data_IF_923896444514
#
_entry.id   IF_923896444514
#
_cell.length_a   1.000
_cell.length_b   1.000
_cell.length_c   1.000
_cell.angle_alpha   90.00
_cell.angle_beta   90.00
_cell.angle_gamma   90.00
#
_symmetry.space_group_name_H-M   'P 1'
#
loop_
_entity.id
_entity.type
_entity.pdbx_description
1 polymer ?
#
# COMPACT_ATOMS: atom_id res chain seq x y z
N UNK A 1 3.20 4.59 7.05
CA UNK A 1 4.78 4.73 7.20
C UNK A 1 5.69 5.17 5.88
N UNK A 2 7.06 5.52 6.58
CA UNK A 2 7.84 5.73 5.35
C UNK A 2 9.49 5.41 5.83
N UNK A 3 10.03 5.00 4.93
CA UNK A 3 11.28 4.50 5.17
C UNK A 3 12.84 4.72 4.10
N UNK A 4 13.98 5.06 4.02
CA UNK A 4 14.88 5.07 3.15
C UNK A 4 15.46 4.25 2.44
N UNK A 5 15.77 3.04 3.29
CA UNK A 5 16.23 1.56 3.09
C UNK A 5 14.89 0.93 2.81
N UNK A 6 15.37 -0.08 2.04
CA UNK A 6 14.47 -1.52 2.13
C UNK A 6 14.39 -2.34 3.45
N UNK A 7 15.61 -2.23 4.18
CA UNK A 7 15.82 -2.90 5.38
C UNK A 7 14.91 -2.49 6.32
N UNK A 8 14.72 -1.60 6.83
CA UNK A 8 13.74 -0.33 7.07
C UNK A 8 12.54 -0.66 7.02
N UNK A 9 12.30 -0.38 5.41
CA UNK A 9 11.06 -0.76 5.33
C UNK A 9 10.18 -2.13 5.28
N UNK A 10 11.20 -2.94 5.04
CA UNK A 10 10.48 -4.39 5.74
C UNK A 10 10.39 -4.32 7.04
N UNK A 11 11.37 -4.04 8.38
CA UNK A 11 11.31 -3.94 9.42
C UNK A 11 9.82 -3.39 9.88
N UNK A 12 9.65 -2.05 9.20
CA UNK A 12 8.06 -1.13 9.54
C UNK A 12 6.69 -2.03 9.15
N UNK A 13 6.89 -2.59 7.84
CA UNK A 13 6.09 -3.78 7.20
C UNK A 13 5.81 -5.28 8.76
N UNK A 14 6.31 -5.53 8.66
CA UNK A 14 6.31 -6.51 10.35
C UNK A 14 5.66 -6.35 10.96
N UNK A 15 6.05 -5.24 11.57
CA UNK A 15 5.73 -4.46 12.92
C UNK A 15 4.36 -4.20 12.22
N UNK A 16 3.96 -3.85 11.36
CA UNK A 16 2.28 -3.29 10.91
C UNK A 16 1.60 -4.48 10.79
N UNK A 17 1.94 -5.23 10.43
CA UNK A 17 1.41 -6.90 10.19
C UNK A 17 1.21 -7.55 11.52
N UNK A 18 1.64 -7.28 12.56
CA UNK A 18 1.72 -7.40 14.34
C UNK A 18 -0.20 -6.51 14.45
N UNK A 19 0.04 -5.67 14.16
CA UNK A 19 -0.95 -4.67 14.79
C UNK A 19 -2.61 -5.65 14.56
N UNK A 20 -3.04 -6.05 15.42
CA UNK A 20 -4.64 -6.63 15.70
C UNK A 20 -5.51 -6.13 14.84
N UNK A 21 -5.67 -4.61 14.67
CA UNK A 21 -6.54 -3.64 14.06
C UNK A 21 -6.20 -3.89 12.08
N UNK A 22 -5.23 -4.57 11.75
CA UNK A 22 -4.90 -5.04 10.71
C UNK A 22 -4.33 -6.55 10.40
N UNK A 23 -5.33 -7.33 11.23
CA UNK A 23 -5.76 -8.72 11.35
C UNK A 23 -6.23 -8.99 9.73
N UNK A 24 -5.46 -10.06 8.91
CA UNK A 24 -5.90 -10.09 7.67
C UNK A 24 -5.93 -9.75 6.23
N UNK A 25 -5.63 -8.26 6.60
CA UNK A 25 -4.83 -7.21 5.91
C UNK A 25 -3.25 -7.69 5.14
N UNK A 26 -3.45 -7.54 3.86
CA UNK A 26 -2.27 -7.40 3.01
C UNK A 26 -1.16 -5.99 3.71
N UNK A 27 -0.17 -6.14 3.84
CA UNK A 27 0.65 -4.72 3.98
C UNK A 27 1.81 -4.60 2.84
N UNK A 28 1.85 -3.64 1.87
CA UNK A 28 2.47 -3.23 0.89
C UNK A 28 3.63 -2.47 1.60
N UNK A 29 4.86 -2.85 0.83
CA UNK A 29 5.81 -1.90 0.80
C UNK A 29 5.69 -1.23 -0.87
N UNK A 30 6.04 0.14 -1.04
CA UNK A 30 5.37 0.71 -1.98
C UNK A 30 6.94 1.78 -2.56
N UNK A 31 7.65 1.31 -3.38
CA UNK A 31 8.89 2.33 -3.49
C UNK A 31 8.16 3.67 -4.77
N UNK A 32 8.59 5.17 -4.02
CA UNK A 32 8.46 6.24 -5.04
C UNK A 32 9.57 6.57 -5.52
N UNK A 33 9.84 6.70 -6.52
CA UNK A 33 11.05 6.75 -7.29
C UNK A 33 10.70 8.70 -7.05
N UNK A 34 10.29 9.18 -6.91
CA UNK A 34 9.76 11.13 -6.96
C UNK A 34 10.73 11.00 -5.63
N UNK A 35 10.32 10.66 -4.67
CA UNK A 35 11.08 10.93 -3.27
C UNK A 35 12.31 10.22 -3.02
N UNK A 36 11.73 8.67 -3.97
CA UNK A 36 13.17 7.77 -3.39
C UNK A 36 13.05 7.38 -1.90
N UNK A 37 11.72 7.25 -1.79
CA UNK A 37 11.23 6.75 -0.38
C UNK A 37 10.41 5.63 -0.27
N UNK A 38 10.69 4.72 0.79
CA UNK A 38 9.57 3.32 0.71
C UNK A 38 8.47 3.06 1.50
N UNK A 39 7.33 3.38 1.35
CA UNK A 39 5.85 3.51 1.73
C UNK A 39 5.37 2.51 2.30
N UNK A 40 4.72 2.34 3.68
CA UNK A 40 4.27 1.10 4.37
C UNK A 40 2.64 1.44 4.11
N UNK A 41 1.83 0.39 3.71
CA UNK A 41 0.42 0.73 3.62
C UNK A 41 -0.64 -0.19 3.78
N UNK A 42 -1.54 -0.58 4.36
CA UNK A 42 -2.52 -1.88 4.20
C UNK A 42 -4.03 -1.93 3.13
N UNK A 43 -3.51 -0.97 2.80
CA UNK A 43 -4.39 -0.64 1.16
C UNK A 43 -4.68 0.62 0.89
N UNK A 44 -4.80 1.89 1.75
CA UNK A 44 -4.86 3.39 1.30
C UNK A 44 -4.41 3.30 0.44
N UNK A 45 -3.65 3.48 -0.58
CA UNK A 45 -2.87 4.08 -1.93
C UNK A 45 -3.60 3.31 -2.72
N UNK A 46 -3.91 1.98 -2.56
CA UNK A 46 -4.31 1.20 -4.06
C UNK A 46 -5.63 1.36 -3.93
N UNK A 47 -6.66 1.53 -2.64
CA UNK A 47 -8.15 2.85 -2.89
C UNK A 47 -7.80 3.71 -3.08
N UNK A 48 -7.32 4.57 -3.13
CA UNK A 48 -7.18 6.14 -3.32
C UNK A 48 -6.69 6.06 -4.58
N UNK A 49 -5.74 5.10 -5.60
CA UNK A 49 -5.47 5.07 -6.99
C UNK A 49 -6.61 4.74 -7.92
N UNK A 50 -7.46 3.56 -7.13
CA UNK A 50 -8.88 3.33 -7.91
C UNK A 50 -9.79 3.94 -7.17
N UNK A 51 -10.06 4.89 -6.50
CA UNK A 51 -10.97 6.36 -6.54
C UNK A 51 -10.22 7.09 -7.44
N UNK A 52 -9.14 7.40 -7.35
CA UNK A 52 -8.32 8.31 -8.48
C UNK A 52 -8.88 8.64 -10.07
N UNK A 53 -8.74 6.81 -10.66
CA UNK A 53 -8.45 6.56 -11.54
C UNK A 53 -9.02 5.76 -12.31
N UNK A 54 -10.15 5.08 -11.35
CA UNK A 54 -11.26 4.12 -11.50
C UNK A 54 -10.51 2.60 -11.23
N UNK A 55 -10.80 1.26 -10.98
CA UNK A 55 -10.44 0.78 -10.38
C UNK A 55 -10.88 -1.15 -11.55
N UNK A 56 -10.26 -2.32 -11.63
CA UNK A 56 -10.43 -2.70 -12.68
C UNK A 56 -11.06 -4.53 -12.00
N UNK A 57 -12.08 -5.14 -12.00
CA UNK A 57 -12.60 -6.26 -11.32
C UNK A 57 -12.40 -7.07 -12.69
N UNK A 58 -11.36 -8.71 -12.12
CA UNK A 58 -11.51 -9.34 -13.31
C UNK A 58 -11.45 -8.88 -14.95
N UNK A 59 -10.42 -7.97 -14.70
CA UNK A 59 -10.02 -7.12 -15.73
C UNK A 59 -10.92 -5.78 -16.54
N UNK A 60 -12.05 -6.01 -16.22
CA UNK A 60 -13.08 -4.95 -16.51
C UNK A 60 -13.04 -4.14 -15.93
N UNK A 61 -12.65 -2.37 -16.37
CA UNK A 61 -12.81 -1.44 -16.08
C UNK A 61 -13.61 -0.83 -15.32
N UNK A 62 -13.85 -0.78 -14.42
CA UNK A 62 -15.01 0.05 -13.29
C UNK A 62 -15.07 1.13 -12.70
N UNK A 63 -15.62 1.91 -13.10
CA UNK A 63 -15.79 3.50 -13.00
C UNK A 63 -16.76 3.12 -11.41
N UNK A 64 -16.83 3.81 -10.79
CA UNK A 64 -17.83 4.02 -9.27
C UNK A 64 -18.50 5.05 -10.05
N UNK A 65 -19.93 4.40 -9.56
CA UNK A 65 -21.17 5.16 -9.92
C UNK A 65 -21.18 6.64 -9.22
#
# INVERSE_FOLDING_TARGET
>A
MKAITIEEAKNLARAKSLEKKHKGESVFIIYCNRTEHFYIDTNGLVRLWEKLYGYYVNGVYATED
#
